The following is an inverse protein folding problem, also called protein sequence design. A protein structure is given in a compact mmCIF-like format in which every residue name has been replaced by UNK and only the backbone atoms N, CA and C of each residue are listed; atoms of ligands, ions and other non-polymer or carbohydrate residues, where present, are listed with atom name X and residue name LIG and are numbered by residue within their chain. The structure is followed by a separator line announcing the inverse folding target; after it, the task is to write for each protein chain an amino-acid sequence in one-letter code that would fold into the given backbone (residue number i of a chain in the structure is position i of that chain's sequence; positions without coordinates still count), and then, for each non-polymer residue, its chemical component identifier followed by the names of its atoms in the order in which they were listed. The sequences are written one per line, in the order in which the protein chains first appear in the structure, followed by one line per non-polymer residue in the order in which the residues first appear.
data_IF_315600744714
#
_entry.id   IF_315600744714
#
_cell.length_a   1.000
_cell.length_b   1.000
_cell.length_c   1.000
_cell.angle_alpha   90.00
_cell.angle_beta   90.00
_cell.angle_gamma   90.00
#
_symmetry.space_group_name_H-M   'P 1'
#
loop_
_entity.id
_entity.type
_entity.pdbx_description
1 polymer ?
#
# COMPACT_ATOMS: atom_id res chain seq x y z
N UNK A 1 -1.25 -1.23 9.09
CA UNK A 1 -1.25 -0.10 8.50
C UNK A 1 -1.37 -0.25 6.89
N UNK A 2 -1.28 -1.80 6.57
CA UNK A 2 -1.35 -2.25 5.34
C UNK A 2 -2.92 -2.35 4.31
N UNK A 3 -3.82 -2.35 4.73
CA UNK A 3 -5.08 -2.45 4.27
C UNK A 3 -5.34 -1.72 3.07
N UNK A 4 -5.39 -2.75 1.82
CA UNK A 4 -5.50 -2.14 0.49
C UNK A 4 -4.56 -1.73 0.08
N UNK A 5 -3.04 -2.21 0.15
CA UNK A 5 -1.73 -1.78 -0.50
C UNK A 5 -1.75 -3.02 -1.64
N UNK A 6 -1.99 -3.89 -0.93
CA UNK A 6 -1.74 -5.36 -2.08
C UNK A 6 -2.00 -5.33 -3.46
N UNK A 7 -3.70 -4.82 -3.86
CA UNK A 7 -4.05 -4.62 -5.08
C UNK A 7 -2.72 -3.19 -6.01
N UNK A 8 -2.65 -2.15 -5.22
CA UNK A 8 -1.48 -1.82 -5.71
C UNK A 8 -0.33 -1.51 -6.46
N UNK A 9 0.20 -2.92 -5.86
CA UNK A 9 1.73 -3.16 -5.73
C UNK A 9 1.17 -3.80 -7.03
N UNK A 10 -0.09 -5.07 -6.97
CA UNK A 10 0.08 -6.26 -8.27
C UNK A 10 -0.18 -4.95 -9.37
N UNK A 11 -0.71 -3.97 -9.50
CA UNK A 11 -1.30 -3.18 -10.07
C UNK A 11 0.05 -2.71 -11.26
N UNK A 12 1.17 -2.16 -10.31
CA UNK A 12 2.47 -2.08 -10.80
C UNK A 12 3.52 -3.02 -11.72
N UNK A 13 3.34 -4.20 -10.94
CA UNK A 13 4.10 -5.29 -11.04
C UNK A 13 3.31 -5.39 -12.91
N UNK A 14 1.67 -6.04 -13.01
CA UNK A 14 1.18 -5.63 -14.66
C UNK A 14 1.35 -4.63 -15.16
N UNK A 15 1.50 -3.39 -14.92
CA UNK A 15 1.99 -2.37 -15.73
C UNK A 15 3.55 -2.48 -16.60
N UNK A 16 4.39 -2.76 -14.88
CA UNK A 16 5.91 -2.70 -15.40
C UNK A 16 6.32 -3.73 -16.46
N UNK A 17 5.59 -4.96 -16.34
CA UNK A 17 5.61 -6.47 -17.20
C UNK A 17 4.96 -6.88 -18.11
N UNK A 18 3.24 -6.63 -17.95
CA UNK A 18 2.71 -7.06 -19.03
C UNK A 18 2.33 -8.45 -18.20
N UNK A 19 1.26 -8.85 -18.41
CA UNK A 19 0.33 -10.22 -17.58
C UNK A 19 1.05 -10.99 -18.76
N UNK A 20 1.95 -11.19 -19.81
CA UNK A 20 2.49 -12.02 -20.96
C UNK A 20 3.44 -12.63 -20.17
N UNK A 21 4.44 -11.35 -19.25
CA UNK A 21 5.69 -11.71 -19.35
C UNK A 21 5.62 -12.38 -17.95
N UNK A 22 4.71 -12.54 -17.41
CA UNK A 22 4.40 -13.29 -15.77
C UNK A 22 4.70 -14.93 -16.04
N UNK A 23 5.72 -15.46 -15.09
CA UNK A 23 5.50 -16.84 -15.35
C UNK A 23 5.08 -17.81 -13.93
N UNK A 24 4.48 -19.03 -13.82
CA UNK A 24 4.94 -19.21 -12.62
C UNK A 24 6.03 -19.49 -11.92
N UNK A 25 5.62 -19.30 -10.43
CA UNK A 25 7.35 -19.28 -9.62
C UNK A 25 7.83 -17.80 -9.75
N UNK A 26 7.39 -17.03 -10.33
CA UNK A 26 7.71 -15.64 -10.42
C UNK A 26 7.23 -14.95 -8.99
N UNK A 27 8.53 -13.96 -8.12
CA UNK A 27 8.10 -13.78 -7.28
C UNK A 27 8.55 -11.95 -7.19
N UNK A 28 8.21 -11.11 -7.02
CA UNK A 28 8.29 -9.63 -7.09
C UNK A 28 8.81 -8.84 -5.85
N UNK A 29 9.53 -7.65 -5.55
CA UNK A 29 9.41 -7.13 -4.78
C UNK A 29 9.16 -5.53 -5.40
N UNK A 30 8.94 -4.73 -3.92
CA UNK A 30 8.33 -4.19 -4.31
C UNK A 30 7.94 -3.31 -2.63
N UNK A 31 8.79 -1.69 -2.94
CA UNK A 31 8.60 -0.84 -1.51
C UNK A 31 8.32 0.69 -1.53
N UNK A 32 9.51 0.61 -3.23
CA UNK A 32 9.17 2.56 -3.54
C UNK A 32 8.24 3.00 -2.97
N UNK A 33 7.66 4.36 -2.00
CA UNK A 33 6.95 5.08 -1.55
C UNK A 33 6.06 5.80 -2.47
N UNK A 34 6.50 6.10 -3.55
CA UNK A 34 6.20 6.71 -5.19
C UNK A 34 5.51 6.01 -5.87
N UNK A 35 5.14 4.80 -5.60
CA UNK A 35 4.58 3.78 -6.57
C UNK A 35 3.13 2.92 -6.10
N UNK A 36 2.47 1.80 -6.64
CA UNK A 36 1.65 1.70 -5.81
C UNK A 36 1.98 0.23 -4.51
N UNK A 37 1.21 0.86 -3.57
CA UNK A 37 1.65 0.02 -2.37
C UNK A 37 3.05 0.82 -1.42
N UNK A 38 3.54 1.20 -1.61
CA UNK A 38 5.08 1.89 -1.29
C UNK A 38 4.00 2.67 -0.15
N UNK A 39 5.17 2.47 1.14
CA UNK A 39 4.76 3.50 2.33
C UNK A 39 6.44 3.85 2.65
N UNK A 40 7.04 3.10 3.93
CA UNK A 40 8.37 3.72 3.74
C UNK A 40 9.37 2.51 3.11
N UNK A 41 10.87 2.26 3.40
CA UNK A 41 11.36 1.76 2.42
C UNK A 41 11.47 -0.06 3.05
N UNK A 42 11.42 0.10 4.64
CA UNK A 42 11.57 -0.81 5.18
C UNK A 42 10.62 -1.99 5.33
N UNK A 43 9.63 -1.19 4.57
CA UNK A 43 8.04 -2.09 5.00
C UNK A 43 8.09 -2.78 3.31
N UNK A 44 8.46 -3.85 3.22
CA UNK A 44 8.91 -5.06 1.66
C UNK A 44 7.91 -5.23 1.18
N UNK A 45 7.13 -5.52 -0.05
CA UNK A 45 5.90 -5.96 -0.42
C UNK A 45 6.26 -7.26 -1.38
N UNK A 46 5.65 -8.13 -1.36
CA UNK A 46 6.37 -8.88 -2.38
C UNK A 46 4.82 -9.68 -2.91
N UNK A 47 5.12 -9.95 -4.27
CA UNK A 47 3.87 -10.25 -5.38
C UNK A 47 4.45 -11.51 -6.12
N UNK A 48 3.30 -12.78 -6.01
CA UNK A 48 3.68 -13.65 -6.69
C UNK A 48 2.21 -13.82 -7.67
N UNK A 49 2.22 -14.03 -9.31
CA UNK A 49 0.88 -14.47 -10.01
C UNK A 49 0.71 -15.66 -9.59
N UNK A 50 -0.80 -16.06 -9.62
CA UNK A 50 -0.92 -17.41 -9.62
C UNK A 50 -1.39 -18.27 -10.76
N UNK A 51 -1.04 -19.24 -11.04
CA UNK A 51 -1.28 -20.15 -12.36
C UNK A 51 -1.85 -21.12 -11.92
N UNK A 52 -3.36 -21.49 -12.68
CA UNK A 52 -3.52 -22.54 -12.69
C UNK A 52 -3.94 -23.33 -14.16
N UNK A 53 -3.35 -24.28 -14.26
CA UNK A 53 -3.53 -24.98 -15.80
C UNK A 53 -2.94 -24.11 -16.86
N UNK A 54 -2.09 -23.40 -16.81
CA UNK A 54 -1.14 -22.70 -17.80
C UNK A 54 -1.90 -21.11 -17.70
N UNK A 55 -3.14 -21.23 -17.23
CA UNK A 55 -3.92 -19.92 -16.82
C UNK A 55 -3.91 -19.03 -15.42
N UNK A 56 -3.10 -17.77 -16.05
CA UNK A 56 -2.99 -16.65 -15.21
C UNK A 56 -4.35 -16.46 -14.15
N UNK A 57 -4.94 -16.90 -13.24
CA UNK A 57 -6.22 -16.71 -12.11
C UNK A 57 -6.46 -15.58 -11.34
N UNK A 58 -5.15 -15.73 -10.79
CA UNK A 58 -5.14 -14.49 -9.47
C UNK A 58 -3.61 -14.05 -9.16
N UNK A 59 -3.00 -13.33 -8.24
CA UNK A 59 -2.20 -12.59 -7.57
C UNK A 59 -2.21 -12.86 -6.31
N UNK A 60 -1.15 -13.40 -5.53
CA UNK A 60 -1.10 -13.39 -4.24
C UNK A 60 0.49 -12.36 -3.79
N UNK A 61 -0.19 -11.47 -2.76
CA UNK A 61 0.45 -10.47 -1.82
C UNK A 61 0.79 -10.36 -0.83
N UNK A 62 2.03 -10.24 -0.55
CA UNK A 62 2.25 -9.57 1.17
C UNK A 62 2.79 -8.80 1.61
N UNK A 63 3.50 -8.46 2.62
CA UNK A 63 4.31 -7.05 3.38
C UNK A 63 4.68 -7.08 4.43
N UNK A 64 5.74 -7.60 4.53
CA UNK A 64 6.57 -7.23 6.15
C UNK A 64 7.33 -6.13 5.91
N UNK A 65 7.76 -5.43 7.51
CA UNK A 65 8.58 -4.70 7.63
C UNK A 65 9.78 -5.33 8.12
N UNK A 66 10.84 -5.15 6.85
CA UNK A 66 12.11 -6.07 7.36
C UNK A 66 12.76 -5.02 8.34
N UNK A 67 13.61 -5.90 9.58
CA UNK A 67 14.40 -5.46 10.54
C UNK A 67 15.56 -3.98 9.46
N UNK A 68 15.97 -4.27 8.45
CA UNK A 68 17.29 -3.20 8.31
C UNK A 68 17.02 -3.36 6.76
N UNK A 69 17.04 -2.32 6.13
CA UNK A 69 17.08 -2.24 4.39
C UNK A 69 18.09 -1.05 4.30
N UNK A 70 19.19 -0.84 4.59
CA UNK A 70 20.45 0.01 4.95
C UNK A 70 20.06 1.34 4.81
N UNK A 71 20.80 2.34 4.24
CA UNK A 71 20.40 3.91 4.71
C UNK A 71 21.42 4.35 5.47
N UNK A 72 20.97 5.42 6.47
CA UNK A 72 21.94 6.29 6.95
C UNK A 72 21.96 6.05 8.70
N UNK A 73 20.64 5.22 8.64
CA UNK A 73 20.53 4.76 10.39
C UNK A 73 20.22 3.31 10.66
N UNK A 74 20.62 2.57 11.46
CA UNK A 74 20.40 1.13 11.40
C UNK A 74 18.79 1.32 12.26
N UNK A 75 18.71 -0.14 11.60
CA UNK A 75 17.34 -0.13 11.36
C UNK A 75 16.11 0.23 10.11
N UNK A 76 17.06 0.79 9.63
CA UNK A 76 16.76 2.13 8.30
C UNK A 76 15.23 2.80 8.66
N UNK A 77 15.25 3.28 9.70
CA UNK A 77 14.26 4.21 10.64
C UNK A 77 14.57 5.13 11.28
N UNK A 78 14.38 6.40 10.59
CA UNK A 78 15.16 7.77 11.23
C UNK A 78 14.23 8.81 11.05
N UNK A 79 14.23 10.05 11.77
CA UNK A 79 13.89 11.38 11.94
C UNK A 79 14.63 12.44 10.76
N UNK A 80 15.57 12.25 10.65
CA UNK A 80 16.76 13.27 10.15
C UNK A 80 17.38 12.86 9.02
N UNK A 81 16.36 11.92 7.89
CA UNK A 81 16.23 12.06 6.43
C UNK A 81 15.57 13.24 5.78
N UNK A 82 16.91 13.40 4.33
CA UNK A 82 16.15 14.69 4.10
C UNK A 82 16.55 13.91 2.43
N UNK A 83 16.63 13.27 2.12
CA UNK A 83 16.32 12.22 1.03
C UNK A 83 16.02 10.86 1.08
N UNK A 84 14.92 10.07 0.20
CA UNK A 84 14.75 8.73 0.28
C UNK A 84 15.98 8.09 0.09
N UNK A 85 16.99 8.30 -0.42
CA UNK A 85 18.74 7.56 -0.66
C UNK A 85 19.52 7.79 0.50
N UNK A 86 18.80 8.19 1.58
CA UNK A 86 19.23 7.89 3.11
C UNK A 86 18.48 6.65 3.72
N UNK A 87 17.64 6.89 3.55
CA UNK A 87 16.55 5.57 3.97
C UNK A 87 16.98 4.50 3.95
N UNK A 88 17.57 4.44 2.77
CA UNK A 88 17.89 2.70 2.43
C UNK A 88 17.68 1.89 0.86
N UNK A 89 17.43 0.54 0.56
CA UNK A 89 17.71 0.31 -0.42
C UNK A 89 15.90 0.09 -0.97
N UNK A 90 15.58 0.91 -1.98
CA UNK A 90 14.45 1.19 -2.99
C UNK A 90 14.33 -0.13 -4.34
N UNK A 91 13.09 -0.54 -4.05
CA UNK A 91 12.85 -2.12 -4.61
C UNK A 91 11.47 -1.05 -5.63
N UNK A 92 11.20 -0.89 -6.78
CA UNK A 92 10.40 -0.48 -7.59
C UNK A 92 9.55 -1.47 -8.53
N UNK A 93 9.69 -2.34 -8.03
CA UNK A 93 9.05 -3.81 -8.89
C UNK A 93 9.83 -4.35 -9.54
N UNK A 94 11.20 -5.11 -8.78
CA UNK A 94 12.34 -6.02 -8.80
C UNK A 94 11.74 -7.55 -8.81
N UNK A 95 11.99 -8.23 -9.78
CA UNK A 95 11.51 -9.51 -10.10
C UNK A 95 12.96 -10.45 -9.27
N UNK A 96 12.47 -10.68 -7.99
CA UNK A 96 13.33 -11.45 -7.03
C UNK A 96 13.82 -13.08 -7.27
N UNK A 97 12.55 -14.01 -7.73
CA UNK A 97 11.98 -15.11 -8.89
C UNK A 97 12.12 -15.09 -9.41
N UNK A 98 12.54 -15.38 -10.79
CA UNK A 98 12.41 -15.81 -12.17
C UNK A 98 11.99 -17.33 -12.42
N UNK A 99 10.47 -17.65 -12.42
CA UNK A 99 9.89 -19.25 -12.45
C UNK A 99 10.41 -20.05 -11.23
N UNK A 100 10.74 -19.70 -10.31
CA UNK A 100 11.11 -20.12 -9.08
C UNK A 100 12.11 -20.24 -8.67
N UNK A 101 13.14 -19.28 -9.65
CA UNK A 101 14.99 -19.56 -9.38
C UNK A 101 14.99 -18.36 -8.70
N UNK A 102 16.12 -18.06 -7.67
CA UNK A 102 16.39 -17.07 -7.24
C UNK A 102 17.33 -16.27 -7.89
N UNK A 103 17.39 -14.77 -8.69
CA UNK A 103 17.98 -13.78 -8.74
C UNK A 103 19.31 -13.91 -7.86
N UNK A 104 20.40 -14.18 -7.93
CA UNK A 104 21.38 -14.87 -7.00
C UNK A 104 22.08 -13.56 -7.04
N UNK A 105 22.71 -12.62 -8.55
CA UNK A 105 22.78 -10.93 -8.27
C UNK A 105 22.47 -10.40 -7.19
N UNK A 106 21.03 -10.29 -6.93
CA UNK A 106 19.67 -9.28 -6.36
C UNK A 106 19.81 -9.51 -5.43
N UNK A 107 20.57 -10.65 -4.72
CA UNK A 107 20.40 -11.65 -3.38
C UNK A 107 21.35 -11.23 -2.95
N UNK A 108 22.53 -11.56 -3.82
CA UNK A 108 24.05 -10.65 -3.18
C UNK A 108 23.88 -9.31 -2.92
N UNK A 109 23.16 -8.19 -3.57
CA UNK A 109 23.34 -6.87 -3.87
C UNK A 109 22.24 -6.50 -2.36
N UNK A 110 21.48 -7.13 -2.23
CA UNK A 110 20.16 -7.00 -0.40
C UNK A 110 21.40 -6.59 0.11
N UNK A 111 21.74 -8.56 0.33
CA UNK A 111 22.99 -8.89 1.49
C UNK A 111 23.80 -8.05 1.49
N UNK A 112 24.48 -7.26 1.03
CA UNK A 112 25.75 -6.48 1.15
C UNK A 112 25.54 -5.52 1.57
N UNK A 113 24.03 -4.43 0.69
CA UNK A 113 24.00 -3.16 1.70
C UNK A 113 22.99 -3.11 2.87
N UNK A 114 22.50 -4.05 3.45
CA UNK A 114 21.86 -4.41 5.01
C UNK A 114 22.83 -4.78 6.14
N UNK A 115 22.50 -4.30 7.36
CA UNK A 115 23.32 -4.41 8.25
C UNK A 115 23.01 -5.74 9.28
N UNK A 116 22.18 -6.79 8.88
CA UNK A 116 22.12 -7.85 9.58
C UNK A 116 21.17 -8.50 7.95
N UNK A 117 22.33 -9.58 7.20
CA UNK A 117 21.72 -9.84 5.93
C UNK A 117 21.40 -11.33 6.68
N UNK A 118 21.61 -11.66 7.53
CA UNK A 118 21.04 -13.29 7.60
C UNK A 118 19.24 -12.97 8.40
N UNK A 119 18.98 -11.85 8.75
CA UNK A 119 17.75 -11.59 9.25
C UNK A 119 16.80 -11.14 8.11
N UNK A 120 17.36 -10.47 7.43
CA UNK A 120 16.94 -10.15 6.19
C UNK A 120 16.01 -10.94 5.47
N UNK A 121 17.28 -11.80 4.73
CA UNK A 121 17.40 -13.17 4.15
C UNK A 121 15.84 -14.25 4.62
N UNK A 122 16.09 -14.05 5.76
CA UNK A 122 14.97 -15.27 6.72
C UNK A 122 13.52 -14.16 6.66
N UNK A 123 13.83 -13.15 7.14
CA UNK A 123 12.22 -12.52 6.59
C UNK A 123 11.86 -12.67 4.67
N UNK A 124 12.88 -12.49 3.73
CA UNK A 124 12.73 -12.78 2.51
C UNK A 124 11.69 -14.09 2.22
N UNK A 125 12.36 -15.15 2.94
CA UNK A 125 12.52 -16.03 2.55
C UNK A 125 10.81 -17.28 3.31
N UNK A 126 10.50 -16.44 4.54
CA UNK A 126 9.20 -16.51 5.54
C UNK A 126 8.12 -15.51 4.63
N UNK A 127 8.46 -14.34 3.60
CA UNK A 127 7.73 -13.62 2.67
C UNK A 127 7.20 -14.73 1.63
N UNK A 128 8.16 -15.69 0.82
CA UNK A 128 8.22 -16.35 -0.03
C UNK A 128 7.28 -17.32 0.16
N UNK A 129 7.61 -18.06 1.41
CA UNK A 129 7.10 -19.20 2.41
C UNK A 129 5.69 -18.92 2.60
N UNK A 130 5.00 -17.76 2.55
CA UNK A 130 3.82 -17.36 2.87
C UNK A 130 2.98 -17.45 1.30
N UNK A 131 4.10 -16.84 0.39
CA UNK A 131 3.41 -16.49 -0.72
C UNK A 131 2.87 -17.87 -1.52
N UNK A 132 3.99 -18.65 -1.43
CA UNK A 132 3.62 -20.34 -1.93
C UNK A 132 2.08 -21.04 -1.47
N UNK A 133 2.18 -21.02 0.13
CA UNK A 133 1.14 -21.29 0.72
C UNK A 133 -0.08 -20.99 0.43
N UNK A 134 -0.14 -19.40 -0.31
CA UNK A 134 -1.17 -18.59 -0.67
C UNK A 134 -1.49 -19.89 -2.23
N UNK A 135 -0.58 -19.47 -2.29
CA UNK A 135 -0.86 -20.62 -4.42
C UNK A 135 -0.80 -21.38 -3.91
N UNK A 136 -0.44 -22.28 -3.29
CA UNK A 136 -1.18 -23.95 -3.01
C UNK A 136 -2.49 -23.72 -2.63
N UNK A 137 -3.10 -23.05 -1.60
CA UNK A 137 -4.25 -22.85 -1.18
C UNK A 137 -5.29 -22.54 -2.53
N UNK A 138 -5.01 -21.69 -3.16
CA UNK A 138 -5.77 -21.08 -4.27
C UNK A 138 -6.18 -22.34 -5.28
N UNK A 139 -5.06 -23.26 -5.56
CA UNK A 139 -4.78 -24.18 -6.52
C UNK A 139 -5.91 -25.59 -5.69
N UNK A 140 -5.94 -25.70 -4.48
CA UNK A 140 -6.71 -26.71 -3.79
C UNK A 140 -8.00 -26.61 -4.01
N UNK A 141 -7.90 -24.85 -4.05
CA UNK A 141 -10.03 -24.58 -4.15
C UNK A 141 -10.24 -24.66 -5.59
N UNK A 142 -9.60 -24.93 -6.55
CA UNK A 142 -9.50 -24.53 -8.02
C UNK A 142 -10.10 -26.11 -8.04
N UNK A 143 -9.02 -27.00 -7.53
CA UNK A 143 -9.24 -28.42 -7.49
C UNK A 143 -10.67 -28.92 -6.98
N UNK A 144 -11.28 -28.61 -6.35
CA UNK A 144 -12.15 -28.70 -5.19
C UNK A 144 -13.60 -28.15 -5.82
N UNK A 145 -13.46 -27.13 -6.44
CA UNK A 145 -14.15 -26.14 -7.22
C UNK A 145 -14.87 -25.97 -8.42
N UNK A 146 -13.54 -26.37 -8.92
CA UNK A 146 -13.12 -25.60 -10.31
C UNK A 146 -12.81 -24.06 -10.27
N UNK A 147 -12.26 -23.98 -11.45
CA UNK A 147 -11.47 -22.47 -11.55
C UNK A 147 -12.35 -21.35 -11.51
N UNK A 148 -13.55 -21.96 -12.78
CA UNK A 148 -14.19 -20.88 -12.91
C UNK A 148 -15.58 -20.75 -12.07
N UNK A 149 -16.02 -21.34 -10.64
CA UNK A 149 -16.28 -21.13 -9.00
C UNK A 149 -15.33 -20.40 -8.52
N UNK A 150 -14.76 -20.36 -8.59
CA UNK A 150 -13.30 -20.15 -7.60
C UNK A 150 -12.99 -18.30 -8.78
N UNK A 151 -13.03 -18.26 -9.52
CA UNK A 151 -13.25 -16.37 -10.37
C UNK A 151 -14.82 -15.85 -10.08
N UNK A 152 -15.31 -16.94 -10.12
CA UNK A 152 -16.91 -15.94 -9.64
C UNK A 152 -17.14 -16.11 -8.85
N UNK A 153 -16.63 -16.81 -7.35
CA UNK A 153 -16.43 -16.40 -6.07
C UNK A 153 -15.94 -15.01 -5.69
N UNK A 154 -14.59 -15.21 -6.54
CA UNK A 154 -13.86 -13.89 -6.31
C UNK A 154 -14.54 -12.81 -6.40
N UNK A 155 -15.03 -12.75 -7.97
CA UNK A 155 -16.07 -11.61 -8.62
C UNK A 155 -17.05 -11.51 -7.75
N UNK A 156 -18.26 -12.29 -7.46
CA UNK A 156 -19.01 -11.76 -6.30
C UNK A 156 -18.97 -11.12 -4.79
N UNK A 157 -17.71 -11.62 -4.49
CA UNK A 157 -17.46 -11.24 -3.12
C UNK A 157 -16.86 -9.25 -3.11
N UNK A 158 -16.21 -9.18 -4.49
CA UNK A 158 -16.24 -7.78 -4.79
C UNK A 158 -17.68 -6.95 -4.89
N UNK A 159 -18.06 -7.77 -5.76
CA UNK A 159 -19.78 -7.19 -6.30
C UNK A 159 -21.24 -6.71 -4.73
N UNK A 160 -20.37 -7.38 -3.79
CA UNK A 160 -21.23 -7.73 -2.35
C UNK A 160 -20.36 -6.59 -1.76
N UNK A 161 -19.15 -6.69 -1.60
CA UNK A 161 -18.62 -5.48 -0.43
C UNK A 161 -19.14 -4.21 -1.06
N UNK A 162 -18.69 -3.96 -2.52
CA UNK A 162 -19.48 -2.63 -2.94
C UNK A 162 -20.54 -2.31 -2.99
N UNK A 163 -21.83 -3.22 -2.88
CA UNK A 163 -23.10 -3.41 -3.04
C UNK A 163 -23.25 -2.55 -1.32
N UNK A 164 -22.55 -3.04 -0.32
CA UNK A 164 -23.34 -3.06 1.25
C UNK A 164 -22.46 -1.81 1.59
N UNK A 165 -21.06 -1.94 1.21
CA UNK A 165 -20.67 -0.02 0.98
C UNK A 165 -21.53 0.64 0.84
N UNK A 166 -22.08 1.00 -0.78
CA UNK A 166 -22.80 2.27 -0.69
C UNK A 166 -24.35 2.16 -0.21
N UNK A 167 -24.54 1.03 0.08
CA UNK A 167 -25.98 0.96 1.17
C UNK A 167 -25.67 1.69 2.81
N UNK A 168 -24.53 1.58 2.96
CA UNK A 168 -23.92 1.82 4.17
C UNK A 168 -23.62 3.67 4.15
N UNK A 169 -22.99 4.00 3.09
CA UNK A 169 -23.09 5.40 2.42
C UNK A 169 -24.48 5.94 2.59
N UNK A 170 -25.07 5.37 1.82
CA UNK A 170 -26.52 6.10 1.90
C UNK A 170 -26.76 6.42 3.10
N UNK A 171 -26.92 5.47 4.45
CA UNK A 171 -27.74 5.55 5.63
C UNK A 171 -26.54 7.11 6.54
N UNK A 172 -25.22 7.46 5.96
CA UNK A 172 -24.78 8.55 6.33
C UNK A 172 -25.39 10.11 6.14
N UNK A 173 -25.03 10.87 7.16
CA UNK A 173 -25.34 11.97 6.86
C UNK A 173 -25.01 12.44 5.75
N UNK A 174 -25.24 13.30 4.78
CA UNK A 174 -25.47 13.72 3.74
C UNK A 174 -24.58 15.43 3.51
N UNK A 175 -23.61 15.84 3.15
CA UNK A 175 -22.74 17.10 3.12
C UNK A 175 -21.53 17.18 2.32
N UNK A 176 -21.19 18.83 2.87
CA UNK A 176 -19.59 18.70 2.53
C UNK A 176 -19.30 19.58 3.84
N UNK A 177 -17.94 18.86 4.46
CA UNK A 177 -17.44 19.55 5.58
C UNK A 177 -15.97 20.02 4.96
N UNK A 178 -15.23 20.90 5.41
CA UNK A 178 -13.77 20.79 5.54
C UNK A 178 -13.04 21.95 6.81
N UNK A 179 -11.94 20.60 6.81
CA UNK A 179 -11.23 20.96 8.12
C UNK A 179 -9.74 21.23 7.25
N UNK A 180 -9.11 21.64 8.29
CA UNK A 180 -7.49 22.01 8.53
C UNK A 180 -6.95 21.84 9.45
N UNK A 181 -6.10 21.14 9.87
CA UNK A 181 -4.84 21.21 10.83
C UNK A 181 -3.57 21.15 10.71
N UNK A 182 -2.76 21.41 11.42
CA UNK A 182 -1.70 21.75 11.57
C UNK A 182 -0.80 20.52 11.97
N UNK A 183 0.44 20.17 11.48
CA UNK A 183 1.44 19.64 11.96
C UNK A 183 2.02 20.28 12.89
N UNK A 184 2.37 20.20 14.14
CA UNK A 184 3.39 21.28 14.91
C UNK A 184 4.85 21.82 14.38
N UNK A 185 5.77 20.63 13.41
CA UNK A 185 6.97 20.80 12.92
C UNK A 185 7.31 20.14 11.83
N UNK A 186 8.31 20.86 10.80
CA UNK A 186 8.83 20.25 9.49
C UNK A 186 9.87 19.28 10.02
N UNK A 187 10.53 19.42 11.07
CA UNK A 187 11.76 19.49 11.58
C UNK A 187 12.79 20.84 11.53
N UNK A 188 11.92 21.86 11.01
CA UNK A 188 12.86 23.28 10.50
C UNK A 188 11.92 24.28 10.89
N UNK A 189 11.18 24.16 12.07
CA UNK A 189 10.43 25.48 12.44
C UNK A 189 9.30 25.83 11.38
N UNK A 190 8.96 25.06 10.50
CA UNK A 190 7.35 25.45 9.91
C UNK A 190 6.36 24.34 9.75
N UNK A 191 5.01 25.23 10.10
CA UNK A 191 3.87 24.35 10.11
C UNK A 191 3.81 23.55 9.13
N UNK A 192 3.39 22.32 9.00
CA UNK A 192 2.83 21.47 7.82
C UNK A 192 1.38 21.10 7.61
N UNK A 193 0.88 22.32 7.31
CA UNK A 193 -1.02 22.36 7.20
C UNK A 193 -1.37 20.87 6.01
N UNK A 194 -2.34 20.36 6.78
CA UNK A 194 -3.39 19.70 6.18
C UNK A 194 -4.87 19.96 6.00
N UNK A 195 -4.87 19.49 5.18
CA UNK A 195 -6.77 20.40 4.44
C UNK A 195 -7.44 19.00 3.91
N UNK A 196 -8.84 18.93 4.42
CA UNK A 196 -9.61 17.56 3.80
C UNK A 196 -10.81 18.91 3.64
N UNK A 197 -11.62 18.42 2.31
CA UNK A 197 -12.59 18.71 1.75
C UNK A 197 -13.71 17.66 2.03
N UNK A 198 -14.24 16.93 2.97
CA UNK A 198 -14.91 15.43 3.07
C UNK A 198 -16.37 15.87 2.63
N UNK A 199 -16.76 15.26 1.08
CA UNK A 199 -18.10 15.37 0.44
C UNK A 199 -18.92 13.87 1.19
N UNK A 200 -19.96 13.70 1.28
CA UNK A 200 -21.08 12.49 1.44
C UNK A 200 -21.75 12.38 0.49
N UNK A 201 -22.59 11.85 -1.05
CA UNK A 201 -23.01 12.01 -1.31
C UNK A 201 -24.33 10.58 -1.22
N UNK A 202 -25.30 10.37 -1.90
CA UNK A 202 -26.09 9.52 -1.56
C UNK A 202 -25.37 7.94 -1.91
N UNK A 203 -23.91 8.11 -2.69
CA UNK A 203 -23.32 6.53 -2.97
C UNK A 203 -22.17 7.06 -3.19
N UNK A 204 -21.24 7.80 -3.00
CA UNK A 204 -19.84 8.18 -3.13
C UNK A 204 -19.46 8.66 -1.41
N UNK A 205 -18.22 8.67 -0.87
CA UNK A 205 -17.61 9.17 0.10
C UNK A 205 -16.48 9.51 -0.68
N UNK A 206 -15.81 11.06 -0.46
CA UNK A 206 -15.08 11.80 -0.86
C UNK A 206 -14.02 12.67 -0.35
N UNK A 207 -12.97 12.08 -0.15
CA UNK A 207 -11.77 13.16 0.53
C UNK A 207 -11.28 13.54 -0.29
N UNK A 208 -10.92 14.88 -0.30
CA UNK A 208 -10.08 15.81 -1.17
C UNK A 208 -9.28 16.11 -0.26
N UNK A 209 -8.20 16.59 -0.53
CA UNK A 209 -6.86 16.91 -0.02
C UNK A 209 -6.00 18.22 -0.11
N UNK A 210 -6.57 18.82 -1.70
CA UNK A 210 -6.60 19.79 -1.63
C UNK A 210 -6.48 20.86 -0.84
N UNK A 211 -4.57 21.66 -1.64
CA UNK A 211 -5.00 22.90 -0.35
C UNK A 211 -3.78 22.53 1.12
N UNK A 212 -3.73 20.91 0.67
CA UNK A 212 -2.40 20.81 1.84
C UNK A 212 -1.01 21.07 1.85
N UNK A 213 -0.07 21.28 2.59
CA UNK A 213 1.42 21.99 1.90
C UNK A 213 1.76 21.21 1.08
N UNK A 214 2.94 21.55 0.57
CA UNK A 214 4.23 20.87 -0.21
C UNK A 214 4.48 19.88 0.28
N UNK A 215 5.21 18.80 -0.63
CA UNK A 215 6.29 18.00 -0.12
C UNK A 215 7.38 18.86 0.86
N UNK A 216 8.16 18.40 2.15
CA UNK A 216 8.84 18.56 2.91
C UNK A 216 10.23 17.89 2.82
N UNK A 217 11.22 18.57 3.48
CA UNK A 217 12.53 18.02 3.26
C UNK A 217 12.69 16.95 4.52
N UNK A 218 12.13 17.30 5.23
CA UNK A 218 12.15 15.80 6.51
C UNK A 218 11.07 15.00 6.12
N UNK A 219 11.16 13.85 6.63
CA UNK A 219 10.89 12.31 6.30
C UNK A 219 9.28 12.29 6.75
N UNK A 220 8.79 12.96 7.14
CA UNK A 220 7.00 12.90 7.30
C UNK A 220 6.40 12.94 6.37
N UNK A 221 6.85 12.98 4.73
CA UNK A 221 6.02 13.06 3.20
C UNK A 221 5.68 11.70 3.33
N UNK A 222 4.34 11.69 3.16
CA UNK A 222 3.68 10.29 2.20
C UNK A 222 3.00 10.06 1.20
N UNK A 223 3.43 8.74 0.62
CA UNK A 223 3.34 8.50 -0.95
C UNK A 223 1.72 8.29 -0.69
N UNK A 224 0.85 8.62 -2.04
CA UNK A 224 -0.54 8.23 -2.52
C UNK A 224 -0.89 6.95 -1.73
N UNK A 225 0.00 5.75 -1.94
CA UNK A 225 -0.99 4.67 -1.58
C UNK A 225 -1.09 4.71 0.16
N UNK A 226 0.07 5.29 0.63
CA UNK A 226 0.06 5.38 2.01
C UNK A 226 -1.37 6.15 2.73
N UNK A 227 -1.81 7.31 2.37
CA UNK A 227 -2.52 8.25 2.26
C UNK A 227 -3.89 7.73 1.85
N UNK A 228 -4.06 6.79 1.17
CA UNK A 228 -5.38 5.70 0.52
C UNK A 228 -5.52 5.14 1.79
N UNK A 229 -4.39 3.74 1.83
CA UNK A 229 -4.42 3.16 3.37
C UNK A 229 -5.06 3.62 4.64
N UNK A 230 -4.75 4.76 4.79
CA UNK A 230 -4.93 5.42 6.17
C UNK A 230 -6.46 5.89 5.88
N UNK A 231 -6.83 6.50 5.28
CA UNK A 231 -7.95 6.75 5.19
C UNK A 231 -8.86 5.35 4.44
N UNK A 232 -8.77 4.46 3.95
CA UNK A 232 -9.48 3.51 3.84
C UNK A 232 -10.28 2.69 5.22
N UNK A 233 -8.53 3.14 6.51
CA UNK A 233 -8.97 2.73 7.93
C UNK A 233 -10.13 3.13 8.48
N UNK A 234 -10.50 5.08 8.18
CA UNK A 234 -11.35 6.01 9.13
C UNK A 234 -12.89 5.91 8.04
N UNK A 235 -12.74 4.83 6.92
CA UNK A 235 -13.75 4.84 5.86
C UNK A 235 -14.51 3.28 6.40
N UNK A 236 -13.52 2.60 7.38
CA UNK A 236 -14.26 1.23 7.26
C UNK A 236 -14.57 1.38 8.19
N UNK A 237 -14.04 1.92 9.72
CA UNK A 237 -14.66 2.69 11.01
C UNK A 237 -15.96 3.63 11.12
N UNK A 238 -16.15 4.25 9.81
CA UNK A 238 -17.40 5.03 9.77
C UNK A 238 -18.53 4.31 9.31
N UNK A 239 -18.06 3.59 8.02
CA UNK A 239 -19.29 2.03 7.84
C UNK A 239 -19.36 0.87 8.18
N UNK A 240 -18.72 0.56 9.53
CA UNK A 240 -18.99 -0.53 10.80
C UNK A 240 -18.14 -1.79 10.37
N UNK A 241 -17.50 -1.94 11.66
CA UNK A 241 -16.42 -2.76 11.54
C UNK A 241 -16.55 -4.49 11.15
N UNK A 242 -17.95 -4.49 10.78
CA UNK A 242 -18.47 -5.93 10.23
C UNK A 242 -18.39 -5.96 8.90
N UNK A 243 -18.24 -5.02 8.08
CA UNK A 243 -17.73 -5.53 6.64
C UNK A 243 -16.64 -6.25 6.66
N UNK A 244 -16.97 -6.95 5.28
CA UNK A 244 -15.58 -7.83 5.42
C UNK A 244 -14.48 -7.13 4.10
N UNK A 245 -13.26 -7.17 4.33
CA UNK A 245 -12.41 -6.23 3.77
C UNK A 245 -11.73 -6.56 2.25
N UNK A 246 -12.20 -6.14 1.47
CA UNK A 246 -12.14 -6.03 0.16
C UNK A 246 -12.50 -4.85 -0.84
N UNK A 247 -11.74 -5.04 -1.71
CA UNK A 247 -11.44 -3.72 -2.77
C UNK A 247 -12.82 -3.29 -3.16
N UNK A 248 -13.85 -4.31 -3.70
CA UNK A 248 -14.78 -3.56 -3.42
C UNK A 248 -16.01 -2.89 -2.56
N UNK A 249 -15.34 -2.89 -1.28
CA UNK A 249 -16.23 -1.96 -0.22
C UNK A 249 -15.50 -0.37 -0.51
N UNK A 250 -14.23 -0.55 -1.10
CA UNK A 250 -13.46 0.71 -2.09
C UNK A 250 -14.20 1.66 -2.68
N UNK A 251 -14.87 0.65 -3.76
CA UNK A 251 -15.19 1.09 -5.15
C UNK A 251 -15.94 2.92 -4.79
N UNK A 252 -16.82 2.84 -3.92
CA UNK A 252 -17.09 4.20 -3.45
C UNK A 252 -16.84 4.98 -3.15
N UNK A 253 -15.52 4.98 -2.44
CA UNK A 253 -14.54 6.05 -1.97
C UNK A 253 -13.35 6.55 -3.41
N UNK A 254 -13.64 7.87 -2.98
CA UNK A 254 -12.59 8.72 -3.97
C UNK A 254 -11.54 9.61 -2.72
N UNK A 255 -10.59 9.41 -3.70
CA UNK A 255 -9.46 10.23 -2.53
C UNK A 255 -8.89 11.04 -3.62
N UNK A 256 -8.21 12.61 -2.99
CA UNK A 256 -7.76 13.34 -3.74
C UNK A 256 -6.49 13.88 -3.16
N UNK A 257 -5.58 14.13 -3.47
CA UNK A 257 -4.17 14.92 -3.05
C UNK A 257 -3.47 15.58 -4.03
N UNK A 258 -3.03 16.72 -4.46
CA UNK A 258 -2.21 17.37 -5.18
C UNK A 258 -0.76 16.43 -4.84
N UNK A 259 -0.49 16.51 -6.38
CA UNK A 259 1.08 16.41 -6.79
C UNK A 259 2.05 16.84 -6.26
N UNK A 260 2.88 16.47 -5.69
CA UNK A 260 4.10 16.93 -5.07
C UNK A 260 3.60 17.70 -3.31
N UNK A 261 2.88 17.59 -2.91
CA UNK A 261 2.13 17.70 -1.55
C UNK A 261 2.78 17.04 -0.66
N UNK A 262 2.52 17.23 0.41
CA UNK A 262 3.27 15.75 1.72
C UNK A 262 2.31 14.47 1.46
N UNK A 263 0.86 14.95 1.15
CA UNK A 263 0.08 13.50 1.20
C UNK A 263 0.55 12.66 -0.19
N UNK A 264 1.03 13.55 -1.12
CA UNK A 264 1.77 12.58 -2.41
C UNK A 264 2.53 13.33 -2.95
N UNK A 265 3.74 12.68 -2.50
CA UNK A 265 5.66 13.42 -2.38
C UNK A 265 5.83 12.66 -3.92
N UNK A 266 6.89 12.82 -4.08
CA UNK A 266 7.38 12.68 -5.63
C UNK A 266 9.12 12.27 -5.01
N UNK A 267 9.65 11.48 -5.30
CA UNK A 267 11.26 11.31 -5.69
C UNK A 267 11.70 12.55 -5.25
N UNK A 268 13.37 12.79 -4.82
CA UNK A 268 13.71 11.73 -4.01
C UNK A 268 12.85 12.32 -2.25
N UNK A 269 11.84 12.56 -2.12
CA UNK A 269 11.07 13.09 -1.24
C UNK A 269 11.34 12.09 0.48
N UNK A 270 12.18 12.37 1.47
CA UNK A 270 12.32 10.85 2.57
C UNK A 270 10.62 11.27 3.18
N UNK A 271 10.78 9.43 3.77
CA UNK A 271 8.84 8.87 4.16
C UNK A 271 9.41 7.93 5.31
N UNK A 272 10.37 8.06 5.81
CA UNK A 272 10.91 7.19 6.95
C UNK A 272 9.79 7.11 8.51
N UNK A 273 9.39 8.35 8.23
CA UNK A 273 8.09 8.65 9.19
C UNK A 273 6.71 8.85 8.20
N UNK A 274 6.82 8.34 7.19
CA UNK A 274 5.38 8.33 6.26
C UNK A 274 3.69 8.30 7.35
N UNK A 275 3.84 7.39 8.29
CA UNK A 275 2.77 7.33 8.85
C UNK A 275 2.50 8.84 10.09
N UNK A 276 2.86 9.68 10.39
CA UNK A 276 3.08 11.18 10.47
C UNK A 276 1.99 11.83 9.79
N UNK A 277 2.01 12.09 8.66
CA UNK A 277 0.81 12.80 7.70
C UNK A 277 -0.21 11.76 7.25
N UNK A 278 0.08 10.70 7.58
CA UNK A 278 -1.13 9.17 6.84
C UNK A 278 -2.11 9.27 8.51
N UNK A 279 -1.33 9.48 9.42
CA UNK A 279 -2.47 9.50 10.59
C UNK A 279 -3.04 10.88 11.01
N UNK A 280 -2.25 12.11 10.94
CA UNK A 280 -2.78 13.25 11.03
C UNK A 280 -4.04 13.62 10.31
N UNK A 281 -3.76 12.96 8.39
CA UNK A 281 -4.54 12.82 7.31
C UNK A 281 -6.12 12.09 7.61
N UNK A 282 -6.08 10.95 8.23
CA UNK A 282 -7.14 10.33 8.93
C UNK A 282 -7.80 11.13 10.07
N UNK A 283 -7.14 11.66 10.99
CA UNK A 283 -7.79 12.54 12.27
C UNK A 283 -8.31 13.83 11.81
N UNK A 284 -7.54 14.33 10.53
CA UNK A 284 -8.37 15.59 10.29
C UNK A 284 -9.80 14.90 9.14
N UNK A 285 -10.01 14.00 8.42
CA UNK A 285 -11.05 13.44 7.79
C UNK A 285 -12.09 13.03 8.99
N UNK A 286 -11.88 12.78 10.52
CA UNK A 286 -12.23 12.40 11.53
C UNK A 286 -13.41 13.45 12.14
N UNK A 287 -12.27 14.58 12.38
CA UNK A 287 -12.52 15.87 12.53
C UNK A 287 -13.46 16.42 11.71
N UNK A 288 -13.79 16.48 10.51
CA UNK A 288 -14.42 17.33 9.36
C UNK A 288 -15.94 16.59 9.79
N UNK A 289 -16.01 15.43 10.67
CA UNK A 289 -17.57 14.72 10.67
C UNK A 289 -17.91 15.01 12.17
N UNK A 290 -17.08 15.57 13.01
CA UNK A 290 -17.66 15.62 14.32
C UNK A 290 -18.19 16.96 14.43
#
# INVERSE_FOLDING_TARGET
GFIGLIAPMIQEIIQKYGKENLHPGDVYLINDPYMGGGTHLSDIGMVMPVFYQDELIAFIGNKAHWSDVGGMAAGSFTTDSSDAFQEGLRFSGVRLLDRGEICQPLLEMIKSNVRFPETSEGDMWGQIASLRTGYRRIGELCDKYTVDVVKESMKRLLAQGEKIARKRIAELPKGTWEMEEYMDDDGYGNLVKLKVKLTITEDEFIADFTGSSPQVASPINTGYSSLCAGIKVIYMSILGPELAVNDGVFEPMRIFAEDGSVLRCHAPAPTSCYFESMIYSSDVVWRALA
#
